data_IF_380796396210
#
_entry.id   IF_380796396210
#
_cell.length_a   1.000
_cell.length_b   1.000
_cell.length_c   1.000
_cell.angle_alpha   90.00
_cell.angle_beta   90.00
_cell.angle_gamma   90.00
#
_symmetry.space_group_name_H-M   'P 1'
#
loop_
_entity.id
_entity.type
_entity.pdbx_description
1 polymer ?
#
# COMPACT_ATOMS: atom_id res chain seq x y z
N UNK A 1 1.07 11.92 -15.00
CA UNK A 1 1.57 10.43 -15.43
C UNK A 1 -0.17 9.94 -15.74
N UNK A 2 0.37 9.43 -16.98
CA UNK A 2 -1.12 8.81 -17.41
C UNK A 2 -0.73 7.21 -17.93
N UNK A 3 -1.65 6.15 -17.85
CA UNK A 3 -1.71 5.06 -17.69
C UNK A 3 -2.26 4.48 -18.00
N UNK A 4 -2.64 3.48 -19.67
CA UNK A 4 -3.40 2.65 -19.87
C UNK A 4 -3.40 1.04 -19.35
N UNK A 5 -3.70 0.33 -19.59
CA UNK A 5 -4.35 -1.30 -19.57
C UNK A 5 -5.16 -1.90 -20.78
N UNK A 6 -4.48 -1.94 -21.83
CA UNK A 6 -4.91 -2.16 -22.99
C UNK A 6 -5.60 -1.38 -23.61
N UNK A 7 -7.55 -0.71 -23.91
CA UNK A 7 -8.22 -0.01 -24.33
C UNK A 7 -8.64 1.00 -22.80
N UNK A 8 -8.60 0.23 -21.49
CA UNK A 8 -8.70 1.07 -20.77
C UNK A 8 -7.71 1.55 -19.81
N UNK A 9 -8.28 3.58 -20.00
CA UNK A 9 -7.10 4.29 -19.02
C UNK A 9 -7.52 3.97 -17.40
N UNK A 10 -6.41 3.62 -17.04
CA UNK A 10 -6.09 3.82 -15.13
C UNK A 10 -5.99 4.73 -14.96
N UNK A 11 -4.91 6.16 -15.45
CA UNK A 11 -4.36 6.87 -14.93
C UNK A 11 -5.27 7.87 -15.97
N UNK A 12 -5.65 9.50 -15.47
CA UNK A 12 -5.47 10.28 -16.66
C UNK A 12 -4.74 11.60 -16.23
N UNK A 13 -3.61 11.93 -16.38
CA UNK A 13 -2.85 13.09 -16.42
C UNK A 13 -2.93 13.43 -14.45
N UNK A 14 -2.33 12.32 -13.95
CA UNK A 14 -2.06 12.11 -12.20
C UNK A 14 -0.46 12.85 -12.00
N UNK A 15 -0.88 13.80 -11.00
CA UNK A 15 0.27 14.06 -10.34
C UNK A 15 -0.21 14.27 -8.62
N UNK A 16 1.07 13.12 -7.91
CA UNK A 16 1.25 13.85 -6.62
C UNK A 16 2.53 13.87 -6.04
N UNK A 17 2.81 13.79 -4.76
CA UNK A 17 4.37 14.10 -4.39
C UNK A 17 3.65 12.96 -3.09
N UNK A 18 5.19 13.00 -2.89
CA UNK A 18 5.20 11.99 -1.65
C UNK A 18 6.39 11.99 -0.63
N UNK A 19 6.12 13.01 0.47
CA UNK A 19 6.95 13.85 1.18
C UNK A 19 7.52 12.55 2.31
N UNK A 20 9.21 13.16 2.19
CA UNK A 20 9.98 12.12 3.06
C UNK A 20 9.59 11.91 4.27
N UNK A 21 9.26 11.08 4.76
CA UNK A 21 9.31 11.01 6.44
C UNK A 21 7.82 10.89 6.55
N UNK A 22 7.25 11.39 5.81
CA UNK A 22 5.67 10.69 5.80
C UNK A 22 4.22 9.95 5.36
N UNK A 23 3.40 9.50 6.18
CA UNK A 23 2.72 8.80 5.42
C UNK A 23 1.90 9.08 4.84
N UNK A 24 1.71 8.98 3.37
CA UNK A 24 1.01 9.67 2.54
C UNK A 24 -0.09 8.28 2.17
N UNK A 25 -1.17 8.60 2.10
CA UNK A 25 -2.65 7.85 1.74
C UNK A 25 -2.78 7.70 -0.31
N UNK A 26 -3.20 7.14 -0.48
CA UNK A 26 -3.83 6.62 -1.63
C UNK A 26 -5.04 5.94 -1.70
N UNK A 27 -6.40 6.73 -1.50
CA UNK A 27 -7.89 6.04 -1.32
C UNK A 27 -8.49 6.00 -2.18
N UNK A 28 -9.75 5.24 -2.52
CA UNK A 28 -10.37 5.20 -3.09
C UNK A 28 -11.13 4.49 -3.47
N UNK A 29 -12.28 3.90 -4.26
CA UNK A 29 -13.18 2.85 -4.42
C UNK A 29 -12.09 1.88 -5.03
N UNK A 30 -12.42 0.38 -4.99
CA UNK A 30 -11.69 -1.06 -5.84
C UNK A 30 -11.82 -1.07 -6.77
N UNK A 31 -10.67 -1.48 -7.88
CA UNK A 31 -10.72 -1.02 -8.74
C UNK A 31 -10.11 0.11 -9.60
N UNK A 32 -9.77 1.18 -8.90
CA UNK A 32 -9.30 2.88 -9.27
C UNK A 32 -7.93 2.65 -9.62
N UNK A 33 -7.04 1.54 -9.46
CA UNK A 33 -5.78 1.33 -10.03
C UNK A 33 -4.69 1.47 -9.04
N UNK A 34 -5.48 1.24 -7.49
CA UNK A 34 -4.37 1.95 -6.48
C UNK A 34 -3.48 0.81 -6.28
N UNK A 35 -3.14 -0.44 -6.60
CA UNK A 35 -2.37 -1.86 -6.86
C UNK A 35 -1.44 -1.51 -7.95
N UNK A 36 -2.07 -0.82 -9.03
CA UNK A 36 -1.33 -0.44 -10.54
C UNK A 36 -0.59 0.62 -10.67
N UNK A 37 -0.76 1.80 -9.43
CA UNK A 37 -0.13 2.58 -9.24
C UNK A 37 1.37 2.35 -8.39
N UNK A 38 1.17 1.51 -7.22
CA UNK A 38 2.18 1.10 -6.66
C UNK A 38 3.17 0.37 -7.83
N UNK A 39 3.06 -0.75 -8.50
CA UNK A 39 3.61 -0.88 -9.68
C UNK A 39 4.01 -0.28 -10.09
N UNK A 40 3.76 0.95 -10.75
CA UNK A 40 4.31 2.07 -11.40
C UNK A 40 5.31 2.63 -10.94
N UNK A 41 5.38 2.80 -9.70
CA UNK A 41 6.31 3.29 -8.52
C UNK A 41 7.21 2.53 -8.41
N UNK A 42 7.14 1.16 -8.13
CA UNK A 42 8.12 0.08 -8.15
C UNK A 42 8.72 -0.18 -9.49
N UNK A 43 8.58 0.37 -10.39
CA UNK A 43 9.14 0.31 -11.68
C UNK A 43 8.74 -1.19 -12.54
N UNK A 44 7.76 -1.58 -11.97
CA UNK A 44 7.51 -3.15 -12.52
C UNK A 44 6.29 -2.61 -14.12
N UNK A 45 5.87 -1.87 -14.31
CA UNK A 45 4.84 -1.16 -14.74
C UNK A 45 5.70 0.05 -15.61
N UNK A 46 5.03 0.74 -16.82
CA UNK A 46 6.04 1.92 -17.27
C UNK A 46 4.79 2.98 -17.62
N UNK A 47 4.29 4.14 -16.94
CA UNK A 47 3.53 4.67 -17.72
C UNK A 47 3.43 5.28 -18.80
N UNK A 48 2.46 5.31 -19.34
CA UNK A 48 2.60 5.95 -21.19
C UNK A 48 2.95 7.09 -21.52
N UNK A 49 2.49 8.20 -20.36
CA UNK A 49 3.32 9.53 -20.80
C UNK A 49 3.51 9.83 -19.22
N UNK A 50 4.39 10.96 -19.25
CA UNK A 50 5.01 11.97 -17.68
C UNK A 50 6.08 10.77 -17.01
N UNK A 51 6.09 11.41 -15.86
CA UNK A 51 7.38 10.83 -15.44
C UNK A 51 7.18 9.71 -13.84
N UNK A 52 7.80 9.06 -12.98
CA UNK A 52 7.95 8.46 -11.73
C UNK A 52 9.41 9.10 -10.96
N UNK A 53 9.36 9.69 -10.27
CA UNK A 53 10.88 10.31 -9.97
C UNK A 53 10.89 9.97 -8.03
N UNK A 54 11.97 9.25 -7.95
CA UNK A 54 12.00 9.01 -6.67
C UNK A 54 13.98 9.70 -6.37
N UNK A 55 14.17 10.08 -5.27
CA UNK A 55 15.22 10.84 -4.88
C UNK A 55 16.10 11.50 -6.36
N UNK A 56 15.05 12.22 -7.01
CA UNK A 56 15.38 12.81 -8.09
C UNK A 56 15.38 12.08 -9.89
N UNK A 57 15.90 10.96 -8.99
CA UNK A 57 15.58 10.02 -10.11
C UNK A 57 14.68 9.45 -11.08
N UNK A 58 14.34 9.27 -12.55
CA UNK A 58 13.38 8.33 -13.22
C UNK A 58 13.79 7.37 -13.48
N UNK A 59 12.47 6.68 -12.43
CA UNK A 59 12.65 5.39 -11.94
C UNK A 59 12.24 4.47 -13.10
N UNK A 60 11.91 4.88 -14.81
CA UNK A 60 11.73 3.99 -15.76
C UNK A 60 12.87 4.64 -16.65
N UNK A 61 13.76 5.62 -16.69
CA UNK A 61 14.78 5.91 -17.36
C UNK A 61 15.81 4.88 -16.63
N UNK A 62 15.78 4.51 -15.58
CA UNK A 62 17.07 3.98 -14.91
C UNK A 62 17.29 2.08 -15.70
N UNK A 63 18.62 2.18 -15.96
CA UNK A 63 19.27 0.81 -16.33
C UNK A 63 18.88 -0.25 -15.25
N UNK A 64 18.97 -1.49 -15.34
CA UNK A 64 18.37 -2.86 -14.94
C UNK A 64 19.13 -2.92 -13.68
N UNK A 65 20.62 -2.26 -13.41
CA UNK A 65 21.60 -2.34 -12.20
C UNK A 65 20.92 -0.97 -11.49
N UNK A 66 21.15 0.15 -11.78
CA UNK A 66 20.17 0.90 -10.91
C UNK A 66 19.00 0.75 -10.46
N UNK A 67 17.65 0.46 -10.91
CA UNK A 67 16.89 0.04 -10.91
C UNK A 67 16.91 -1.15 -9.89
N UNK A 68 17.47 -2.06 -9.95
CA UNK A 68 17.83 -3.00 -8.79
C UNK A 68 18.28 -2.36 -7.46
N UNK A 69 19.19 -1.39 -7.52
CA UNK A 69 19.73 -0.54 -6.59
C UNK A 69 18.41 0.28 -5.92
N UNK A 70 17.57 0.79 -6.49
CA UNK A 70 16.51 1.59 -6.28
C UNK A 70 15.73 0.86 -5.47
N UNK A 71 15.11 -0.25 -6.11
CA UNK A 71 14.16 -1.53 -5.28
C UNK A 71 14.40 -1.80 -3.81
N UNK A 72 15.99 -1.90 -3.46
CA UNK A 72 16.55 -2.47 -2.72
C UNK A 72 16.14 -1.18 -1.31
N UNK A 73 15.82 -0.25 -1.63
CA UNK A 73 15.44 0.67 -1.14
C UNK A 73 14.31 1.19 -1.04
N UNK A 74 13.31 0.51 -1.41
CA UNK A 74 11.62 0.34 -1.10
C UNK A 74 11.54 -1.02 -0.54
N UNK A 75 10.97 -1.23 0.40
CA UNK A 75 9.95 -2.06 1.09
C UNK A 75 8.48 -2.11 0.47
N UNK A 76 7.83 -3.65 0.23
CA UNK A 76 6.04 -3.71 0.39
C UNK A 76 5.74 -4.67 0.99
N UNK A 77 4.76 -4.28 1.19
CA UNK A 77 3.55 -5.21 1.94
C UNK A 77 2.43 -5.77 0.49
N UNK A 78 2.26 -6.54 0.26
CA UNK A 78 1.17 -6.76 -0.38
C UNK A 78 0.38 -7.16 0.24
N UNK A 79 -0.90 -7.50 -0.51
CA UNK A 79 -2.26 -7.42 -0.14
C UNK A 79 -2.49 -9.07 0.77
N UNK A 80 -1.80 -10.15 0.32
CA UNK A 80 -2.08 -11.17 0.65
C UNK A 80 -1.08 -11.62 1.32
N UNK A 81 -0.07 -10.90 1.70
CA UNK A 81 1.25 -10.66 2.71
C UNK A 81 2.44 -11.35 1.54
N UNK A 82 2.32 -12.26 0.89
CA UNK A 82 3.07 -12.98 -0.29
C UNK A 82 4.25 -13.65 0.42
N UNK A 83 4.24 -14.89 1.28
CA UNK A 83 5.17 -14.92 2.34
C UNK A 83 5.75 -16.21 1.37
N UNK A 84 6.72 -16.48 1.41
CA UNK A 84 7.56 -17.99 0.83
C UNK A 84 6.63 -19.29 1.68
N UNK A 85 6.22 -20.03 1.43
CA UNK A 85 5.00 -21.08 1.87
C UNK A 85 6.14 -22.20 2.33
N UNK A 86 6.67 -22.39 1.96
CA UNK A 86 7.80 -23.33 1.96
C UNK A 86 9.08 -23.01 2.92
N UNK A 87 9.12 -22.25 2.93
CA UNK A 87 10.37 -21.59 4.57
C UNK A 87 9.33 -21.09 5.77
N UNK A 88 10.33 -21.25 6.63
CA UNK A 88 9.60 -20.39 7.98
C UNK A 88 9.80 -18.69 8.11
N UNK A 89 9.60 -18.55 9.37
CA UNK A 89 8.96 -17.46 9.53
C UNK A 89 10.34 -16.55 9.14
N UNK A 90 11.99 -17.06 9.77
CA UNK A 90 12.82 -16.36 10.01
C UNK A 90 13.23 -16.46 8.49
N UNK A 91 13.05 -17.27 8.19
CA UNK A 91 13.65 -18.00 6.58
C UNK A 91 13.02 -16.45 5.79
N UNK A 92 12.24 -16.24 5.92
CA UNK A 92 11.08 -15.17 5.11
C UNK A 92 11.69 -14.04 5.22
N UNK A 93 12.48 -13.80 6.74
CA UNK A 93 12.92 -12.53 6.72
C UNK A 93 14.37 -12.59 6.66
N UNK A 94 14.84 -13.46 6.47
CA UNK A 94 16.33 -13.56 6.19
C UNK A 94 16.75 -13.27 4.80
N UNK A 95 15.57 -14.17 3.98
CA UNK A 95 15.72 -14.34 2.50
C UNK A 95 16.44 -12.99 2.05
N UNK A 96 15.89 -11.59 1.91
CA UNK A 96 16.10 -10.93 1.18
C UNK A 96 17.40 -9.77 1.96
N UNK A 97 17.66 -10.28 3.19
CA UNK A 97 18.97 -9.77 3.58
C UNK A 97 20.39 -10.84 2.65
N UNK A 98 20.31 -12.08 2.45
CA UNK A 98 21.38 -12.95 2.45
C UNK A 98 21.29 -12.52 0.70
N UNK A 99 20.01 -12.67 -0.18
CA UNK A 99 20.37 -12.43 -1.41
C UNK A 99 20.75 -10.94 -1.39
N UNK A 100 20.63 -9.77 -0.68
CA UNK A 100 21.39 -8.37 -0.95
C UNK A 100 22.05 -7.43 -0.25
N UNK A 101 22.75 -8.52 0.50
CA UNK A 101 24.28 -7.94 1.30
C UNK A 101 24.98 -9.66 1.34
N UNK A 102 26.28 -9.23 2.09
CA UNK A 102 27.49 -9.95 2.45
C UNK A 102 27.94 -10.03 3.69
N UNK A 103 26.52 -9.93 4.39
CA UNK A 103 26.50 -9.64 6.40
C UNK A 103 26.62 -11.27 6.14
N UNK A 104 27.03 -11.99 7.42
CA UNK A 104 27.66 -13.34 7.77
C UNK A 104 26.38 -13.84 8.76
N UNK A 105 26.13 -15.11 8.75
CA UNK A 105 24.78 -15.56 9.52
C UNK A 105 24.49 -15.15 10.79
N UNK A 106 25.57 -15.03 11.61
CA UNK A 106 25.61 -14.22 12.95
C UNK A 106 24.33 -12.99 12.59
N UNK A 107 25.31 -11.59 12.35
CA UNK A 107 24.28 -10.65 11.58
C UNK A 107 23.01 -10.93 11.26
N UNK A 108 23.04 -11.78 10.47
CA UNK A 108 21.56 -11.77 9.98
C UNK A 108 20.93 -12.01 11.00
N UNK A 109 21.14 -13.19 11.72
CA UNK A 109 20.15 -14.12 12.63
C UNK A 109 19.89 -12.31 13.65
N UNK A 110 20.74 -11.70 14.11
CA UNK A 110 20.36 -10.79 14.65
C UNK A 110 19.45 -9.77 14.34
N UNK A 111 19.77 -9.25 13.20
CA UNK A 111 18.63 -8.09 11.99
C UNK A 111 17.62 -9.22 12.39
N UNK A 112 16.83 -10.18 11.96
CA UNK A 112 15.88 -10.84 11.68
C UNK A 112 14.87 -10.89 13.41
N UNK A 113 15.89 -11.24 14.03
CA UNK A 113 15.37 -11.31 15.63
C UNK A 113 15.04 -10.09 15.85
N UNK A 114 15.96 -8.74 15.45
CA UNK A 114 15.46 -7.71 15.23
C UNK A 114 13.92 -7.23 15.03
N UNK A 115 13.84 -7.61 13.84
CA UNK A 115 12.71 -7.18 12.91
C UNK A 115 11.28 -7.94 13.08
N UNK A 116 11.61 -9.23 13.90
CA UNK A 116 10.95 -9.91 14.48
C UNK A 116 10.11 -9.37 15.85
N UNK A 117 10.99 -8.74 16.61
CA UNK A 117 10.74 -8.03 17.99
C UNK A 117 9.84 -7.07 18.03
N UNK A 118 10.28 -6.13 16.69
CA UNK A 118 9.59 -4.94 15.85
C UNK A 118 8.02 -4.95 15.94
N UNK A 119 7.62 -6.29 15.06
CA UNK A 119 6.82 -6.87 15.31
C UNK A 119 5.80 -7.80 16.27
N UNK A 120 6.39 -7.84 16.81
CA UNK A 120 5.99 -8.80 18.35
C UNK A 120 6.15 -9.91 18.18
N UNK A 121 7.13 -10.60 16.95
CA UNK A 121 6.79 -11.67 16.54
C UNK A 121 7.95 -12.66 16.73
N UNK A 122 8.89 -12.65 17.72
CA UNK A 122 10.18 -12.92 18.05
C UNK A 122 9.77 -13.98 18.54
N UNK A 123 8.50 -15.20 18.71
CA UNK A 123 8.60 -16.06 19.55
C UNK A 123 7.97 -16.83 18.64
N UNK A 124 7.49 -16.55 17.32
CA UNK A 124 7.06 -17.39 16.05
C UNK A 124 8.07 -17.73 15.04
N UNK A 125 9.64 -17.44 15.16
CA UNK A 125 10.65 -17.16 14.69
C UNK A 125 10.46 -18.20 13.27
N UNK A 126 10.26 -19.51 14.25
CA UNK A 126 10.59 -21.10 13.88
C UNK A 126 9.21 -21.76 13.21
N UNK A 127 8.12 -20.98 13.29
CA UNK A 127 7.00 -21.34 13.15
C UNK A 127 6.81 -21.38 11.43
N UNK A 128 6.20 -22.14 10.61
CA UNK A 128 5.33 -22.09 9.02
C UNK A 128 4.61 -20.92 8.33
N UNK A 129 4.51 -20.57 7.74
CA UNK A 129 3.39 -19.58 7.42
C UNK A 129 1.74 -20.15 7.16
N UNK A 130 1.83 -21.52 7.34
CA UNK A 130 0.57 -21.90 7.56
C UNK A 130 -0.09 -22.10 8.64
N UNK A 131 1.15 -21.94 9.79
CA UNK A 131 0.78 -21.80 11.16
C UNK A 131 0.31 -20.52 11.72
N UNK A 132 0.53 -19.59 11.18
CA UNK A 132 0.10 -18.27 11.45
C UNK A 132 -1.39 -18.02 11.38
N UNK A 133 -1.65 -17.35 12.08
CA UNK A 133 -2.90 -16.50 11.73
C UNK A 133 -2.31 -15.32 10.48
N UNK A 134 -4.25 -14.91 10.28
CA UNK A 134 -3.94 -14.05 9.04
C UNK A 134 -2.92 -12.44 9.45
N UNK A 135 -3.21 -11.82 10.60
CA UNK A 135 -2.69 -11.20 11.41
C UNK A 135 -0.93 -11.22 11.63
N UNK A 136 -0.77 -12.70 12.02
CA UNK A 136 0.26 -13.27 12.29
C UNK A 136 1.11 -13.03 11.16
N UNK A 137 0.86 -13.55 9.80
CA UNK A 137 0.86 -13.43 8.35
C UNK A 137 1.74 -12.15 8.18
N UNK A 138 0.89 -11.18 7.81
CA UNK A 138 0.55 -9.98 7.78
C UNK A 138 1.76 -9.14 8.60
N UNK A 139 1.92 -9.39 9.49
CA UNK A 139 3.15 -8.77 10.93
C UNK A 139 4.41 -9.04 10.05
N UNK A 140 4.48 -10.64 10.07
CA UNK A 140 5.62 -11.08 9.36
C UNK A 140 6.18 -10.37 7.84
N UNK A 141 5.44 -10.16 7.17
CA UNK A 141 5.21 -9.77 5.59
C UNK A 141 6.00 -8.04 6.17
N UNK A 142 5.14 -7.83 6.93
CA UNK A 142 5.76 -6.13 7.44
C UNK A 142 7.29 -5.71 7.68
N UNK A 143 7.65 -6.99 8.93
CA UNK A 143 9.28 -7.26 8.91
C UNK A 143 9.83 -7.96 8.47
N UNK A 144 9.48 -8.27 7.03
CA UNK A 144 10.12 -8.86 6.15
C UNK A 144 10.39 -7.67 4.70
N UNK A 145 9.38 -6.62 5.09
CA UNK A 145 9.37 -5.51 4.15
C UNK A 145 10.23 -4.31 4.74
N UNK A 146 10.45 -4.56 5.66
CA UNK A 146 12.01 -3.34 6.58
C UNK A 146 13.21 -4.08 6.34
N UNK A 147 13.11 -5.78 6.01
CA UNK A 147 14.38 -6.51 6.13
C UNK A 147 15.59 -5.56 5.51
N UNK A 148 15.82 -4.86 4.53
CA UNK A 148 16.74 -4.13 4.15
C UNK A 148 16.91 -2.81 4.67
N UNK A 149 16.30 -2.85 5.73
CA UNK A 149 15.90 -0.76 6.01
C UNK A 149 15.90 0.39 5.21
N UNK A 150 14.84 0.01 4.14
CA UNK A 150 14.59 0.60 2.89
C UNK A 150 13.76 2.15 3.57
N UNK A 151 13.95 3.07 2.56
CA UNK A 151 13.60 4.63 2.96
C UNK A 151 12.54 4.88 2.96
N UNK A 152 11.54 3.94 2.03
CA UNK A 152 9.80 4.15 1.92
C UNK A 152 9.62 2.53 1.95
N UNK A 153 8.51 2.20 2.37
CA UNK A 153 7.55 1.39 2.01
C UNK A 153 6.41 1.39 1.76
N UNK A 154 5.84 0.61 0.66
CA UNK A 154 4.20 0.22 0.10
C UNK A 154 3.40 -0.26 0.63
N UNK A 155 2.82 -0.24 1.00
CA UNK A 155 1.51 -1.26 1.64
C UNK A 155 0.02 -0.80 0.91
N UNK A 156 -0.08 -2.13 0.39
CA UNK A 156 -1.25 -2.72 -0.29
C UNK A 156 -2.10 -3.19 0.44
N UNK A 157 -3.50 -2.68 0.75
CA UNK A 157 -4.17 -2.57 1.54
C UNK A 157 -3.75 -3.35 2.40
N UNK A 158 -3.15 -2.81 3.36
CA UNK A 158 -3.00 -3.64 4.75
C UNK A 158 -3.91 -4.22 5.67
N UNK A 159 -4.61 -3.22 5.47
CA UNK A 159 -5.89 -3.91 6.52
C UNK A 159 -6.69 -4.60 6.08
N UNK A 160 -7.39 -4.61 4.83
CA UNK A 160 -8.10 -5.53 4.52
C UNK A 160 -8.26 -7.08 5.03
N UNK A 161 -9.21 -8.00 5.16
CA UNK A 161 -9.52 -9.01 5.72
C UNK A 161 -8.96 -8.96 7.16
N UNK A 162 -8.29 -7.92 7.51
CA UNK A 162 -8.16 -8.17 9.51
C UNK A 162 -9.12 -8.04 10.23
N UNK A 163 -9.33 -8.75 11.60
CA UNK A 163 -9.89 -8.72 12.66
C UNK A 163 -9.57 -7.16 13.44
N UNK A 164 -10.37 -6.83 14.50
CA UNK A 164 -10.06 -5.47 14.04
C UNK A 164 -9.23 -5.14 15.65
N UNK A 165 -8.80 -6.27 16.47
CA UNK A 165 -7.61 -6.43 17.14
C UNK A 165 -6.60 -5.67 16.42
N UNK A 166 -6.43 -7.27 14.95
CA UNK A 166 -5.00 -7.19 14.04
C UNK A 166 -5.06 -6.09 13.47
N UNK A 167 -6.17 -5.46 13.34
CA UNK A 167 -5.79 -3.69 12.22
C UNK A 167 -5.51 -2.92 13.24
N UNK A 168 -6.20 -2.81 14.74
CA UNK A 168 -5.28 -2.03 15.54
C UNK A 168 -4.10 -2.26 15.78
N UNK A 169 -3.25 -3.09 15.68
CA UNK A 169 -1.94 -3.22 15.45
C UNK A 169 -1.67 -3.25 14.40
N UNK A 170 -1.96 -3.70 13.00
CA UNK A 170 -1.15 -3.09 12.28
C UNK A 170 -1.11 -1.33 11.79
N UNK A 171 -2.13 -0.94 12.23
CA UNK A 171 -1.95 0.96 12.38
C UNK A 171 -1.54 1.28 13.20
N UNK A 172 -1.25 0.38 14.56
CA UNK A 172 -0.06 1.26 15.25
C UNK A 172 1.24 0.63 14.61
N UNK A 173 1.72 -0.02 13.97
CA UNK A 173 2.76 -0.99 13.64
C UNK A 173 3.38 -0.03 12.42
N UNK A 174 2.56 0.77 11.58
CA UNK A 174 2.60 1.22 10.34
C UNK A 174 3.06 2.62 10.45
N UNK A 175 2.36 3.49 11.97
CA UNK A 175 2.75 4.82 12.49
C UNK A 175 4.27 4.69 13.43
N UNK A 176 3.85 3.55 14.11
CA UNK A 176 5.41 3.73 14.91
C UNK A 176 6.77 3.47 13.63
N UNK A 177 6.73 2.56 12.69
CA UNK A 177 7.65 2.05 11.81
C UNK A 177 7.98 3.74 11.16
N UNK A 178 6.99 4.34 10.78
CA UNK A 178 7.40 5.41 9.89
C UNK A 178 7.86 6.47 11.04
N UNK A 179 7.61 6.31 12.09
CA UNK A 179 7.81 7.74 13.28
C UNK A 179 9.24 7.46 13.57
N UNK A 180 9.95 6.03 13.80
CA UNK A 180 11.32 5.54 14.24
C UNK A 180 12.05 4.93 13.35
N UNK A 181 11.40 4.45 12.13
CA UNK A 181 12.83 4.40 11.03
C UNK A 181 12.62 5.35 10.17
N UNK A 182 12.20 6.60 10.64
CA UNK A 182 11.47 7.73 9.66
C UNK A 182 11.60 7.76 8.30
N UNK A 183 11.15 6.35 7.81
CA UNK A 183 10.85 6.13 6.35
C UNK A 183 9.82 7.17 5.90
N UNK A 184 9.74 7.00 4.16
CA UNK A 184 8.53 7.42 4.12
C UNK A 184 7.20 6.08 3.61
N UNK A 185 6.02 6.42 3.80
CA UNK A 185 5.18 5.44 3.96
C UNK A 185 4.10 5.38 2.40
N UNK A 186 3.68 5.38 1.81
CA UNK A 186 2.34 4.74 0.96
C UNK A 186 1.47 4.07 1.37
N UNK A 187 0.39 4.62 1.78
CA UNK A 187 -0.62 3.38 2.23
C UNK A 187 -1.92 3.38 0.99
N UNK A 188 -2.02 2.04 0.33
CA UNK A 188 -3.24 2.05 -0.76
C UNK A 188 -4.14 0.90 0.27
N UNK A 189 -5.75 2.11 0.07
CA UNK A 189 -6.52 1.44 0.71
C UNK A 189 -7.69 2.18 0.59
N UNK A 190 -8.68 1.56 0.94
CA UNK A 190 -10.28 1.98 1.11
C UNK A 190 -11.01 1.87 2.56
N UNK A 191 -10.23 1.48 3.45
CA UNK A 191 -10.41 1.31 4.82
C UNK A 191 -10.27 2.57 4.97
N UNK A 192 -11.11 3.42 5.39
CA UNK A 192 -11.35 4.92 5.79
C UNK A 192 -10.87 5.48 6.96
N UNK A 193 -11.23 5.15 7.95
CA UNK A 193 -10.91 5.24 9.67
C UNK A 193 -9.69 4.82 10.00
N UNK A 194 -8.96 3.74 9.65
CA UNK A 194 -8.12 3.38 9.75
C UNK A 194 -6.71 4.11 9.33
N UNK A 195 -6.90 4.33 7.73
CA UNK A 195 -5.99 5.07 6.61
C UNK A 195 -5.92 6.28 7.43
N UNK A 196 -6.67 7.21 7.57
CA UNK A 196 -6.91 8.41 8.11
C UNK A 196 -6.04 9.06 9.44
N UNK A 197 -6.49 7.59 10.43
CA UNK A 197 -5.63 7.96 11.62
C UNK A 197 -4.16 7.93 11.85
N UNK A 198 -3.51 7.63 10.80
CA UNK A 198 -2.28 7.18 10.26
C UNK A 198 -1.44 8.27 9.16
N UNK A 199 -2.64 8.66 8.31
CA UNK A 199 -1.66 9.64 7.42
C UNK A 199 -1.79 10.69 7.74
N UNK A 200 -0.70 11.41 7.35
CA UNK A 200 0.15 12.81 6.88
C UNK A 200 -0.94 13.67 5.98
N UNK A 201 -0.74 12.92 4.84
CA UNK A 201 -1.54 13.48 3.59
C UNK A 201 -2.29 12.06 2.86
N UNK A 202 -3.81 12.72 2.42
CA UNK A 202 -4.12 11.98 2.05
C UNK A 202 -4.77 12.42 0.13
N UNK A 203 -4.37 11.42 -0.90
CA UNK A 203 -4.67 11.68 -2.18
C UNK A 203 -6.10 10.67 -1.98
N UNK A 204 -7.40 11.25 -3.21
CA UNK A 204 -8.71 10.50 -3.24
C UNK A 204 -8.43 10.52 -4.41
N UNK A 205 -8.40 9.41 -5.10
CA UNK A 205 -8.74 8.61 -6.50
C UNK A 205 -9.81 7.93 -6.92
N UNK A 206 -10.24 8.67 -8.05
CA UNK A 206 -11.82 8.03 -8.58
C UNK A 206 -11.55 8.58 -10.06
N UNK A 207 -12.44 7.65 -11.11
CA UNK A 207 -12.07 7.73 -12.43
C UNK A 207 -10.75 8.42 -13.32
N UNK A 208 -9.87 7.47 -12.32
CA UNK A 208 -8.30 7.93 -12.76
C UNK A 208 -8.03 9.51 -12.80
N UNK A 209 -8.32 9.68 -12.01
CA UNK A 209 -8.22 11.69 -11.55
C UNK A 209 -7.81 10.82 -9.90
N UNK A 210 -6.91 12.45 -9.72
CA UNK A 210 -6.99 12.43 -8.23
C UNK A 210 -8.34 13.29 -8.50
N UNK A 211 -9.48 13.70 -7.20
CA UNK A 211 -10.38 14.49 -7.08
C UNK A 211 -10.47 15.12 -6.20
N UNK A 212 -9.98 14.67 -4.70
CA UNK A 212 -9.70 15.55 -3.40
C UNK A 212 -7.95 14.84 -2.91
N UNK A 213 -7.45 15.85 -2.31
CA UNK A 213 -6.11 15.73 -1.42
C UNK A 213 -6.15 16.85 -0.50
N UNK A 214 -5.44 16.20 0.49
CA UNK A 214 -5.38 16.91 1.73
C UNK A 214 -4.71 16.22 3.16
N UNK A 215 -4.72 17.13 4.12
CA UNK A 215 -4.65 16.29 5.43
C UNK A 215 -5.81 15.83 5.92
N UNK A 216 -5.81 14.79 6.87
CA UNK A 216 -7.53 13.97 6.89
C UNK A 216 -8.93 14.97 8.02
N UNK A 217 -8.16 16.05 8.52
CA UNK A 217 -9.00 17.34 9.07
C UNK A 217 -9.59 17.99 7.90
N UNK A 218 -8.66 18.38 6.65
CA UNK A 218 -9.08 18.85 5.57
C UNK A 218 -10.18 18.24 4.70
N UNK A 219 -10.34 16.70 4.46
CA UNK A 219 -10.99 16.05 3.69
C UNK A 219 -12.08 15.64 4.43
N UNK A 220 -11.93 15.81 6.01
CA UNK A 220 -13.40 15.32 6.78
C UNK A 220 -14.41 16.83 6.75
N UNK A 221 -13.85 17.76 6.98
CA UNK A 221 -14.10 19.01 6.45
C UNK A 221 -14.43 19.78 4.80
N UNK A 222 -14.55 18.53 4.31
CA UNK A 222 -14.24 19.12 2.23
C UNK A 222 -16.22 19.37 2.38
N UNK A 223 -16.55 20.02 1.68
CA UNK A 223 -17.96 20.51 1.03
C UNK A 223 -18.26 19.70 -0.25
N UNK A 224 -17.13 18.99 -0.69
CA UNK A 224 -17.44 18.23 -1.87
C UNK A 224 -18.05 17.10 -1.61
N UNK A 225 -19.24 16.76 -2.09
CA UNK A 225 -20.47 15.47 -2.22
C UNK A 225 -19.61 14.06 -2.70
N UNK A 226 -18.68 14.23 -3.23
CA UNK A 226 -18.22 13.12 -3.55
C UNK A 226 -16.99 12.62 -2.96
N UNK A 227 -16.24 13.19 -2.41
CA UNK A 227 -15.58 13.04 -1.01
C UNK A 227 -16.31 12.69 0.57
N UNK A 228 -17.38 13.82 0.65
CA UNK A 228 -18.14 13.16 1.62
C UNK A 228 -18.55 11.80 1.67
N UNK A 229 -19.50 12.04 0.37
CA UNK A 229 -19.91 10.15 0.68
C UNK A 229 -19.04 9.18 -0.02
N UNK A 230 -17.85 9.69 -0.19
CA UNK A 230 -16.30 8.23 0.37
C UNK A 230 -16.18 7.94 1.89
N UNK A 231 -16.01 9.21 2.14
CA UNK A 231 -15.08 9.69 3.87
C UNK A 231 -16.43 8.77 4.63
N UNK A 232 -17.29 9.27 4.48
CA UNK A 232 -18.71 8.80 5.40
C UNK A 232 -19.32 7.58 5.04
N UNK A 233 -18.83 6.79 3.79
CA UNK A 233 -19.32 5.71 3.27
C UNK A 233 -21.07 5.73 3.01
N UNK A 234 -21.61 6.75 2.38
CA UNK A 234 -22.68 6.81 2.01
C UNK A 234 -22.93 6.13 0.87
N UNK A 235 -24.39 5.34 1.21
CA UNK A 235 -24.35 4.65 0.03
C UNK A 235 -24.90 5.13 -0.97
N UNK A 236 -25.57 6.20 -1.09
CA UNK A 236 -26.23 7.20 -2.27
C UNK A 236 -25.46 9.19 -2.25
N UNK A 237 -25.18 8.70 -3.46
CA UNK A 237 -24.54 10.20 -3.81
C UNK A 237 -23.90 10.60 -5.10
N UNK A 238 -23.24 11.20 -5.28
CA UNK A 238 -22.46 11.59 -6.71
C UNK A 238 -22.11 10.00 -7.31
N UNK A 239 -21.95 9.19 -6.29
CA UNK A 239 -21.79 7.87 -6.68
C UNK A 239 -23.20 7.10 -6.42
N UNK A 240 -24.00 7.06 -7.88
CA UNK A 240 -25.19 6.37 -7.55
C UNK A 240 -25.59 4.79 -6.73
N UNK A 241 -26.28 4.66 -5.75
CA UNK A 241 -26.77 3.45 -5.69
C UNK A 241 -26.85 2.54 -6.90
N UNK A 242 -28.16 2.79 -7.46
CA UNK A 242 -28.59 2.31 -8.84
C UNK A 242 -27.55 2.08 -10.28
N UNK A 243 -27.36 1.25 -10.88
CA UNK A 243 -27.01 1.78 -12.06
C UNK A 243 -28.09 2.01 -13.27
N UNK A 244 -27.35 2.99 -13.65
CA UNK A 244 -28.17 3.44 -14.51
C UNK A 244 -29.21 2.36 -15.51
N UNK A 245 -30.21 2.46 -15.46
CA UNK A 245 -31.53 1.54 -16.09
C UNK A 245 -32.80 2.54 -16.33
N UNK A 246 -33.34 1.95 -17.89
CA UNK A 246 -34.66 2.53 -17.45
C UNK A 246 -35.32 2.11 -16.48
N UNK A 247 -36.47 3.01 -15.93
CA UNK A 247 -37.86 2.89 -15.22
C UNK A 247 -38.33 1.24 -14.81
N UNK A 248 -38.15 0.84 -13.49
CA UNK A 248 -38.56 -1.05 -13.54
C UNK A 248 -39.89 -1.10 -14.16
N UNK A 249 -40.66 -0.07 -14.09
CA UNK A 249 -42.05 -0.16 -14.79
C UNK A 249 -42.21 -0.35 -16.45
N UNK A 250 -41.19 0.39 -17.02
CA UNK A 250 -41.35 -0.41 -18.14
C UNK A 250 -40.42 -1.52 -18.69
N UNK A 251 -39.30 -1.79 -17.28
CA UNK A 251 -38.68 -3.32 -17.81
C UNK A 251 -39.57 -4.61 -17.96
N UNK A 252 -40.48 -4.37 -16.62
CA UNK A 252 -41.57 -5.02 -16.10
C UNK A 252 -42.53 -5.55 -16.85
N UNK A 253 -43.21 -4.23 -17.61
CA UNK A 253 -44.15 -3.97 -18.49
C UNK A 253 -43.32 -4.77 -20.46
N UNK A 254 -42.31 -4.50 -20.78
CA UNK A 254 -41.82 -5.16 -22.14
C UNK A 254 -42.01 -6.82 -22.18
N UNK A 255 -42.64 -7.20 -23.11
CA UNK A 255 -43.15 -8.72 -23.15
C UNK A 255 -41.48 -9.04 -24.17
#
# INVERSE_FOLDING_TARGET
>A
MSFSRGSRKIFDNISLDIPRGKVTAIMGPSGTGKTTLLKLIGGQLKPDQGSISMDGNNVHELNRKDLYRLRKRMGMLFQSGALLTDINVFDNIAYPIREHTDLDESMIRSLVLMKLNAVGLRGARDLMPSELSGGMARRVAMARAIALDPVMVMYDEPFTGQDPISMGVLVNLIRSMNQSLKLSSIVVSHDVPETMSISDHIYLLSGGKIVAEGAPDELNDSNDPWTQQFIAGQPDGPVPFHFAAEPVMQDLLQE
#
